data_IF_257872273370
#
_entry.id   IF_257872273370
#
_cell.length_a   1.000
_cell.length_b   1.000
_cell.length_c   1.000
_cell.angle_alpha   90.00
_cell.angle_beta   90.00
_cell.angle_gamma   90.00
#
_symmetry.space_group_name_H-M   'P 1'
#
loop_
_entity.id
_entity.type
_entity.pdbx_description
1 polymer ?
#
# COMPACT_ATOMS: atom_id res chain seq x y z
N UNK A 1 -62.64 13.51 -46.06
CA UNK A 1 -62.53 12.91 -47.13
C UNK A 1 -60.69 12.69 -46.91
N UNK A 2 -59.96 11.66 -46.27
CA UNK A 2 -59.11 11.15 -46.84
C UNK A 2 -57.72 11.37 -47.22
N UNK A 3 -56.55 11.43 -46.05
CA UNK A 3 -55.41 11.09 -45.98
C UNK A 3 -54.80 12.08 -46.96
N UNK A 4 -52.94 12.20 -46.92
CA UNK A 4 -51.79 10.88 -45.87
C UNK A 4 -50.95 12.73 -46.15
N UNK A 5 -50.05 12.55 -45.12
CA UNK A 5 -48.89 11.91 -45.21
C UNK A 5 -47.40 12.31 -44.11
N UNK A 6 -46.79 11.47 -43.32
CA UNK A 6 -45.82 11.43 -42.73
C UNK A 6 -45.09 11.91 -41.72
N UNK A 7 -45.24 11.62 -40.72
CA UNK A 7 -43.98 11.41 -39.61
C UNK A 7 -42.93 12.65 -39.25
N UNK A 8 -42.87 13.03 -37.97
CA UNK A 8 -41.43 13.81 -37.35
C UNK A 8 -40.17 13.19 -37.51
N UNK A 9 -38.81 13.72 -36.86
CA UNK A 9 -38.63 14.68 -36.04
C UNK A 9 -37.80 15.97 -36.47
N UNK A 10 -37.64 17.25 -35.97
CA UNK A 10 -36.37 17.76 -34.85
C UNK A 10 -35.01 18.28 -36.29
N UNK A 11 -35.53 20.14 -35.87
CA UNK A 11 -34.48 20.97 -35.34
C UNK A 11 -34.91 22.53 -35.06
N UNK A 12 -34.24 22.94 -34.36
CA UNK A 12 -34.50 24.52 -34.48
C UNK A 12 -34.99 25.19 -34.13
N UNK A 13 -35.44 25.53 -32.69
CA UNK A 13 -35.83 27.23 -32.77
C UNK A 13 -35.07 28.03 -31.70
N UNK A 14 -34.23 28.78 -32.57
CA UNK A 14 -33.27 30.34 -32.73
C UNK A 14 -34.30 31.35 -31.43
N UNK A 15 -33.69 31.58 -30.52
CA UNK A 15 -34.95 32.89 -29.90
C UNK A 15 -33.46 34.02 -29.51
N UNK A 16 -33.42 34.56 -30.24
CA UNK A 16 -32.61 35.89 -30.02
C UNK A 16 -32.65 36.99 -29.23
N UNK A 17 -32.02 36.87 -27.79
CA UNK A 17 -31.69 38.14 -27.30
C UNK A 17 -32.49 39.58 -26.87
N UNK A 18 -32.56 39.42 -25.75
CA UNK A 18 -32.85 40.67 -25.30
C UNK A 18 -31.79 41.37 -24.19
N UNK A 19 -30.72 42.36 -24.90
CA UNK A 19 -29.80 42.96 -23.79
C UNK A 19 -30.59 44.47 -23.40
N UNK A 20 -30.01 43.46 -21.80
CA UNK A 20 -30.78 44.61 -20.63
C UNK A 20 -29.55 45.25 -19.95
N UNK A 21 -28.69 46.42 -20.04
CA UNK A 21 -28.32 47.21 -19.57
C UNK A 21 -27.95 47.56 -18.10
N UNK A 22 -27.36 46.30 -17.24
CA UNK A 22 -27.68 46.59 -15.88
C UNK A 22 -25.84 46.30 -15.09
N UNK A 23 -25.64 47.31 -14.56
CA UNK A 23 -24.17 47.44 -14.08
C UNK A 23 -24.75 46.03 -12.73
N UNK A 24 -23.75 44.97 -13.42
CA UNK A 24 -23.48 43.71 -13.10
C UNK A 24 -22.36 43.36 -13.34
N UNK A 25 -20.94 43.46 -13.02
CA UNK A 25 -19.92 42.92 -12.99
C UNK A 25 -19.78 41.81 -12.43
N UNK A 26 -20.00 40.71 -13.78
CA UNK A 26 -20.55 39.35 -13.81
C UNK A 26 -19.03 39.04 -13.59
N UNK A 27 -18.85 38.56 -12.33
CA UNK A 27 -17.23 38.03 -12.00
C UNK A 27 -17.60 36.13 -11.90
N UNK A 28 -17.55 35.88 -13.13
CA UNK A 28 -17.82 34.11 -13.71
C UNK A 28 -16.47 33.94 -12.34
N UNK A 29 -17.00 33.36 -11.34
CA UNK A 29 -15.78 33.03 -10.76
C UNK A 29 -15.80 31.07 -11.22
N UNK A 30 -14.42 31.39 -12.25
CA UNK A 30 -14.19 30.02 -12.42
C UNK A 30 -13.66 29.04 -11.08
N UNK A 31 -14.60 28.29 -10.22
CA UNK A 31 -13.99 27.51 -9.44
C UNK A 31 -12.30 27.12 -9.71
N UNK A 32 -11.53 27.33 -8.28
CA UNK A 32 -10.49 26.67 -8.17
C UNK A 32 -10.84 25.31 -8.24
N UNK A 33 -10.49 25.05 -9.80
CA UNK A 33 -10.32 23.35 -9.51
C UNK A 33 -9.34 22.58 -8.77
N UNK A 34 -9.53 22.31 -7.83
CA UNK A 34 -9.11 21.18 -6.85
C UNK A 34 -8.47 20.50 -7.95
N UNK A 35 -6.78 20.59 -8.01
CA UNK A 35 -5.75 20.02 -8.80
C UNK A 35 -6.35 18.59 -8.46
N UNK A 36 -6.50 17.62 -9.62
CA UNK A 36 -7.41 16.34 -10.38
C UNK A 36 -6.52 15.90 -10.77
N UNK A 37 -5.19 15.09 -9.96
CA UNK A 37 -4.43 14.21 -10.32
C UNK A 37 -4.46 13.05 -11.22
N UNK A 38 -4.21 12.65 -11.99
CA UNK A 38 -3.97 11.49 -12.72
C UNK A 38 -3.42 10.45 -12.35
N UNK A 39 -4.74 9.16 -12.21
CA UNK A 39 -4.57 7.82 -11.98
C UNK A 39 -2.97 7.92 -12.05
N UNK A 40 -2.57 7.46 -10.44
CA UNK A 40 -0.98 6.89 -10.32
C UNK A 40 -0.08 8.04 -9.87
N UNK A 41 -0.71 9.12 -9.64
CA UNK A 41 0.51 10.52 -9.14
C UNK A 41 -0.55 10.82 -7.96
N UNK A 42 0.41 11.44 -7.25
CA UNK A 42 0.04 12.13 -6.03
C UNK A 42 0.10 13.21 -6.22
N UNK A 43 -0.19 14.15 -4.95
CA UNK A 43 -0.73 16.03 -5.87
C UNK A 43 -0.86 16.18 -4.49
N UNK A 44 0.60 16.89 -3.77
CA UNK A 44 0.29 17.74 -1.97
C UNK A 44 -0.12 19.08 -2.28
N UNK A 45 -1.19 19.06 -2.14
CA UNK A 45 -1.61 20.70 -1.81
C UNK A 45 -1.56 20.91 -0.95
N UNK A 46 -0.97 21.80 -0.50
CA UNK A 46 -0.99 22.79 0.27
C UNK A 46 -2.16 23.42 1.37
N UNK A 47 -2.91 22.74 0.76
CA UNK A 47 -4.52 23.10 1.43
C UNK A 47 -4.63 22.85 2.27
N UNK A 48 -4.40 21.11 2.11
CA UNK A 48 -4.88 20.25 3.19
C UNK A 48 -4.52 19.63 4.36
N UNK A 49 -4.07 18.45 4.65
CA UNK A 49 -3.12 18.15 5.83
C UNK A 49 -2.03 18.38 5.61
N UNK A 50 -1.06 19.08 5.13
CA UNK A 50 0.37 19.02 4.76
C UNK A 50 0.88 19.63 6.14
N UNK A 51 1.81 18.88 6.52
CA UNK A 51 2.74 19.32 7.60
C UNK A 51 3.62 19.99 7.56
N UNK A 52 4.45 20.75 8.57
CA UNK A 52 6.07 21.27 8.00
C UNK A 52 6.88 21.13 8.78
N UNK A 53 8.25 20.82 8.62
CA UNK A 53 9.15 20.98 10.41
C UNK A 53 10.46 21.34 9.34
N UNK A 54 10.42 22.86 10.02
CA UNK A 54 11.55 23.94 9.49
C UNK A 54 12.97 23.33 10.18
N UNK A 55 13.92 23.47 9.36
CA UNK A 55 15.50 23.37 10.05
C UNK A 55 16.70 24.08 9.32
N UNK A 56 17.79 23.46 10.20
CA UNK A 56 18.69 24.55 10.08
C UNK A 56 18.81 26.05 9.91
N UNK A 57 17.75 26.46 11.09
CA UNK A 57 17.49 28.30 10.97
C UNK A 57 16.48 28.60 10.12
N UNK A 58 15.99 27.96 9.69
CA UNK A 58 14.43 28.55 8.32
C UNK A 58 13.92 28.99 9.42
N UNK A 59 13.49 30.21 8.85
CA UNK A 59 12.72 31.62 9.63
C UNK A 59 11.17 30.76 10.14
N UNK A 60 10.68 30.80 8.86
CA UNK A 60 9.10 29.77 9.18
C UNK A 60 8.87 29.20 8.14
N UNK A 61 8.16 27.52 8.77
CA UNK A 61 7.33 26.78 7.38
C UNK A 61 6.27 27.07 8.01
N UNK A 62 5.00 27.23 7.00
CA UNK A 62 4.07 27.09 7.23
C UNK A 62 2.82 27.30 6.45
N UNK A 63 1.64 26.99 6.44
CA UNK A 63 0.35 27.54 5.79
C UNK A 63 -0.26 28.91 5.67
N UNK A 64 -0.47 29.49 4.27
CA UNK A 64 -0.65 31.19 4.25
C UNK A 64 -1.83 30.68 3.20
N UNK A 65 -2.22 31.98 2.84
CA UNK A 65 -3.58 31.97 1.56
C UNK A 65 -2.31 32.53 0.62
N UNK A 66 -3.02 32.25 -0.77
CA UNK A 66 -2.42 32.62 -1.84
C UNK A 66 -1.76 33.77 -2.24
N UNK A 67 -0.51 34.41 -2.33
CA UNK A 67 -0.09 35.67 -2.49
C UNK A 67 -0.55 36.38 -3.47
N UNK A 68 -1.11 35.86 -4.72
CA UNK A 68 -1.90 36.61 -5.79
C UNK A 68 -3.31 36.30 -5.58
N UNK A 69 -3.81 35.85 -4.84
CA UNK A 69 -5.45 35.28 -4.97
C UNK A 69 -6.10 35.21 -3.16
N UNK A 70 -5.31 36.17 -2.14
CA UNK A 70 -5.78 36.48 -0.91
C UNK A 70 -7.46 36.21 -0.54
N UNK A 71 -8.34 36.07 -1.34
CA UNK A 71 -9.73 36.03 -1.37
C UNK A 71 -10.51 35.17 -1.78
N UNK A 72 -9.73 33.77 -2.44
CA UNK A 72 -9.92 32.54 -2.31
C UNK A 72 -9.52 31.49 -1.37
N UNK A 73 -10.03 30.46 -0.84
CA UNK A 73 -9.62 29.53 0.29
C UNK A 73 -8.54 28.48 -0.22
N UNK A 74 -7.89 29.07 -1.26
CA UNK A 74 -6.86 28.38 -1.78
C UNK A 74 -5.64 28.53 -0.43
N UNK A 75 -4.90 27.63 0.46
CA UNK A 75 -3.44 28.12 0.86
C UNK A 75 -2.49 27.08 0.34
N UNK A 76 -1.38 27.81 0.91
CA UNK A 76 -0.06 27.47 -0.12
C UNK A 76 0.84 27.42 0.97
N UNK A 77 2.06 26.41 0.72
CA UNK A 77 2.69 26.91 1.64
C UNK A 77 3.80 28.06 1.60
N UNK A 78 4.24 28.87 2.69
CA UNK A 78 5.01 29.88 2.97
C UNK A 78 6.38 29.62 3.81
N UNK A 79 7.57 29.42 3.42
CA UNK A 79 8.22 29.48 3.93
C UNK A 79 9.66 30.96 3.91
N UNK A 80 9.84 31.52 4.99
CA UNK A 80 10.79 32.36 5.37
C UNK A 80 12.11 32.43 5.60
N UNK A 81 13.22 32.60 4.50
CA UNK A 81 14.42 32.25 4.50
C UNK A 81 15.40 33.88 5.56
N UNK A 82 15.93 33.53 6.46
CA UNK A 82 16.22 34.94 6.96
C UNK A 82 17.93 34.85 7.14
N UNK A 83 19.00 35.80 7.36
CA UNK A 83 20.11 35.73 7.62
C UNK A 83 20.72 35.07 8.51
N UNK A 84 20.13 34.42 9.41
CA UNK A 84 20.43 33.72 10.51
C UNK A 84 20.21 32.41 10.24
N UNK A 85 20.05 31.83 9.48
CA UNK A 85 19.21 30.33 9.32
C UNK A 85 20.81 29.51 7.87
N UNK A 86 20.95 28.50 7.84
CA UNK A 86 22.15 28.22 6.88
C UNK A 86 21.69 28.47 5.29
N UNK A 87 22.90 28.72 4.95
CA UNK A 87 23.05 28.72 3.15
C UNK A 87 21.81 27.72 2.26
N UNK A 88 21.66 26.78 3.53
CA UNK A 88 20.66 25.36 2.97
C UNK A 88 19.61 25.13 3.99
N UNK A 89 19.05 26.17 4.69
CA UNK A 89 17.99 26.11 5.66
C UNK A 89 16.70 25.65 5.20
N UNK A 90 15.60 24.68 5.01
CA UNK A 90 14.50 24.42 4.30
C UNK A 90 13.40 23.81 5.42
N UNK A 91 12.36 22.99 4.70
CA UNK A 91 11.54 22.34 5.42
C UNK A 91 10.94 21.36 5.16
N UNK A 92 11.17 20.17 5.67
CA UNK A 92 10.12 18.94 5.33
C UNK A 92 8.65 19.33 5.04
N UNK A 93 7.99 18.25 4.39
CA UNK A 93 6.37 18.63 3.97
C UNK A 93 6.33 17.35 4.23
N UNK A 94 5.47 16.76 4.77
CA UNK A 94 4.94 15.33 5.05
C UNK A 94 3.44 15.52 5.59
N UNK A 95 2.55 14.57 5.07
CA UNK A 95 1.05 13.89 5.24
C UNK A 95 1.26 12.99 6.57
N UNK A 96 1.91 12.30 7.18
CA UNK A 96 2.12 11.27 8.13
C UNK A 96 2.90 12.19 9.19
N UNK A 97 2.05 12.19 10.43
CA UNK A 97 2.72 12.97 11.15
C UNK A 97 3.52 11.70 12.22
N UNK A 98 3.46 10.85 11.88
CA UNK A 98 4.32 9.72 12.78
C UNK A 98 5.94 9.50 12.84
N UNK A 99 6.34 9.49 11.15
CA UNK A 99 7.79 9.01 10.60
C UNK A 99 7.73 10.62 9.92
N UNK A 100 7.08 11.75 9.82
CA UNK A 100 7.39 12.62 8.97
C UNK A 100 7.92 12.26 7.43
N UNK A 101 6.38 11.43 6.66
CA UNK A 101 6.77 10.81 5.99
C UNK A 101 5.58 11.50 4.64
N UNK A 102 5.53 11.05 3.15
CA UNK A 102 4.45 11.14 2.38
C UNK A 102 4.28 9.27 1.73
N UNK A 103 3.37 9.91 0.77
CA UNK A 103 3.14 8.25 0.12
C UNK A 103 4.67 8.29 -1.04
N UNK A 104 5.11 6.91 -0.84
CA UNK A 104 6.04 6.40 -1.32
C UNK A 104 6.31 7.00 -3.15
N UNK A 105 7.27 7.57 -3.05
CA UNK A 105 7.71 8.47 -4.48
C UNK A 105 7.87 7.39 -5.61
N UNK A 106 7.46 7.06 -6.61
CA UNK A 106 7.69 6.44 -7.69
C UNK A 106 8.96 6.28 -8.56
N UNK A 107 9.68 6.86 -8.33
CA UNK A 107 10.79 6.98 -9.09
C UNK A 107 11.78 5.98 -10.07
N UNK A 108 11.27 4.48 -9.84
CA UNK A 108 11.34 3.78 -10.93
C UNK A 108 10.25 3.95 -12.18
N UNK A 109 9.59 4.72 -12.04
CA UNK A 109 8.51 5.05 -13.61
C UNK A 109 8.72 6.42 -13.54
N UNK A 110 9.05 7.48 -12.83
CA UNK A 110 9.95 8.89 -12.93
C UNK A 110 10.47 9.23 -12.28
N UNK A 111 11.57 9.89 -12.60
CA UNK A 111 12.11 10.85 -11.95
C UNK A 111 11.83 11.96 -11.88
N UNK A 112 10.91 12.77 -12.39
CA UNK A 112 10.29 13.86 -12.72
C UNK A 112 9.26 14.27 -11.16
N UNK A 113 9.44 15.38 -10.44
CA UNK A 113 8.70 15.80 -9.53
C UNK A 113 8.71 17.39 -10.03
N UNK A 114 7.27 18.28 -10.03
CA UNK A 114 6.80 19.15 -10.32
C UNK A 114 6.47 19.62 -8.78
N UNK A 115 6.30 21.08 -9.10
CA UNK A 115 6.24 21.82 -7.73
C UNK A 115 5.49 23.46 -8.57
N UNK A 116 4.21 23.92 -7.88
CA UNK A 116 4.67 25.54 -7.99
C UNK A 116 5.11 26.13 -7.26
N UNK A 117 6.08 27.36 -7.48
CA UNK A 117 6.68 28.18 -6.77
C UNK A 117 6.15 29.70 -7.38
N UNK A 118 6.53 30.07 -6.16
CA UNK A 118 6.10 31.90 -6.04
C UNK A 118 7.47 32.32 -5.36
N UNK A 119 8.38 32.89 -6.02
CA UNK A 119 9.74 33.42 -5.72
C UNK A 119 9.56 35.33 -5.79
N UNK A 120 10.31 35.86 -5.14
CA UNK A 120 10.33 37.81 -5.40
C UNK A 120 10.41 37.66 -6.69
N UNK A 121 11.84 37.03 -6.95
CA UNK A 121 12.71 36.98 -7.91
C UNK A 121 13.09 35.87 -8.78
N UNK A 122 13.63 36.15 -10.50
CA UNK A 122 14.51 34.49 -10.94
C UNK A 122 15.76 34.84 -10.50
N UNK A 123 16.23 33.59 -11.17
CA UNK A 123 17.44 33.17 -10.57
C UNK A 123 17.73 32.54 -9.65
N UNK A 124 16.65 32.11 -8.78
CA UNK A 124 16.95 31.56 -7.56
C UNK A 124 16.61 30.34 -7.56
N UNK A 125 17.76 29.49 -7.22
CA UNK A 125 17.96 28.07 -6.74
C UNK A 125 17.24 27.90 -6.00
N UNK A 126 16.24 26.23 -6.29
CA UNK A 126 15.47 25.56 -5.06
C UNK A 126 15.51 24.19 -5.28
N UNK A 127 16.37 24.01 -4.26
CA UNK A 127 16.82 22.52 -4.15
C UNK A 127 15.08 21.84 -3.64
N UNK A 128 15.33 20.47 -4.07
CA UNK A 128 14.24 19.39 -3.86
C UNK A 128 15.11 17.97 -3.31
N UNK A 129 14.82 17.67 -2.18
CA UNK A 129 15.66 16.62 -1.57
C UNK A 129 14.49 15.67 -1.25
N UNK A 130 14.74 14.15 -1.58
CA UNK A 130 13.83 13.07 -1.42
C UNK A 130 14.54 12.24 -0.97
N UNK A 131 14.19 11.44 0.33
CA UNK A 131 14.69 10.87 1.57
C UNK A 131 13.81 9.50 1.40
N UNK A 132 14.43 8.48 1.93
CA UNK A 132 13.97 7.68 3.10
C UNK A 132 13.79 8.16 4.75
N UNK A 133 12.53 8.37 4.89
CA UNK A 133 12.31 8.87 6.31
C UNK A 133 12.67 8.18 7.38
N UNK A 134 13.26 6.50 7.14
CA UNK A 134 13.73 5.92 8.36
C UNK A 134 15.02 5.85 8.37
N UNK A 135 15.76 5.98 6.77
CA UNK A 135 17.15 6.02 6.61
C UNK A 135 17.75 7.25 5.96
N UNK A 136 18.56 8.63 6.54
CA UNK A 136 18.99 9.39 6.01
C UNK A 136 20.08 9.71 5.04
N UNK A 137 20.58 8.36 5.20
CA UNK A 137 21.65 7.65 4.47
C UNK A 137 21.34 7.90 3.13
N UNK A 138 20.02 7.86 3.13
CA UNK A 138 19.54 7.26 1.61
C UNK A 138 18.68 8.44 0.89
N UNK A 139 19.40 9.10 0.22
CA UNK A 139 18.97 10.92 -0.50
C UNK A 139 18.71 10.95 -1.99
N UNK A 140 18.07 11.41 -2.44
CA UNK A 140 18.38 12.24 -3.98
C UNK A 140 18.36 13.49 -3.89
N UNK A 141 18.94 14.11 -4.25
CA UNK A 141 19.06 16.11 -4.55
C UNK A 141 18.79 16.62 -5.77
N UNK A 142 18.17 17.52 -6.21
CA UNK A 142 18.23 18.30 -7.42
C UNK A 142 17.81 19.58 -7.27
N UNK A 143 18.62 20.54 -8.32
CA UNK A 143 17.76 21.44 -8.24
C UNK A 143 17.06 22.57 -9.22
N UNK A 144 16.69 23.44 -9.21
CA UNK A 144 15.48 24.15 -10.16
C UNK A 144 15.45 25.61 -10.22
N UNK A 145 16.09 26.37 -11.28
CA UNK A 145 15.95 27.62 -10.97
C UNK A 145 14.56 28.51 -11.31
N UNK A 146 14.02 29.29 -10.52
CA UNK A 146 12.85 29.97 -10.69
C UNK A 146 13.41 31.25 -12.00
N UNK A 147 12.35 31.35 -13.04
CA UNK A 147 12.33 31.85 -14.06
C UNK A 147 11.97 33.51 -14.20
N UNK A 148 10.86 33.59 -13.13
CA UNK A 148 9.70 34.50 -13.15
C UNK A 148 9.83 34.95 -11.29
N UNK A 149 9.56 36.11 -11.86
CA UNK A 149 9.99 36.96 -10.10
C UNK A 149 8.42 37.39 -9.95
N UNK A 150 7.83 37.19 -8.36
CA UNK A 150 6.24 37.98 -8.43
C UNK A 150 5.46 37.25 -9.26
N UNK A 151 5.90 36.26 -9.85
CA UNK A 151 3.92 35.23 -9.86
C UNK A 151 4.61 33.77 -9.88
N UNK A 152 3.75 32.92 -10.05
CA UNK A 152 3.71 31.59 -10.02
C UNK A 152 4.39 31.00 -11.36
N UNK A 153 4.91 30.26 -10.94
CA UNK A 153 5.10 29.53 -11.97
C UNK A 153 5.59 27.51 -11.70
N UNK A 154 5.86 27.09 -12.52
CA UNK A 154 5.75 25.31 -11.96
C UNK A 154 7.52 25.21 -12.51
N UNK A 155 8.24 24.37 -11.43
CA UNK A 155 9.82 24.56 -11.35
C UNK A 155 9.52 22.54 -11.83
N UNK A 156 10.22 21.92 -12.34
CA UNK A 156 10.61 20.70 -12.59
C UNK A 156 12.05 20.64 -12.11
N UNK A 157 11.89 19.26 -11.16
CA UNK A 157 12.76 18.74 -10.87
C UNK A 157 13.51 17.57 -11.36
N UNK A 158 14.81 16.90 -11.68
CA UNK A 158 14.96 15.87 -12.64
C UNK A 158 16.10 15.00 -11.54
N UNK A 159 15.46 14.61 -10.74
CA UNK A 159 16.12 13.32 -9.24
C UNK A 159 16.66 12.11 -10.22
N UNK A 160 16.77 12.25 -11.94
CA UNK A 160 17.53 11.62 -12.50
C UNK A 160 19.01 12.13 -12.88
N UNK A 161 18.71 13.68 -12.49
CA UNK A 161 20.41 14.14 -12.69
C UNK A 161 20.76 14.54 -11.44
N UNK A 162 20.85 14.11 -10.32
CA UNK A 162 21.10 14.83 -9.29
C UNK A 162 22.36 15.49 -8.78
N UNK A 163 21.75 16.43 -7.90
CA UNK A 163 22.89 18.16 -7.99
C UNK A 163 24.39 16.90 -7.63
N UNK A 164 25.25 18.04 -7.95
CA UNK A 164 27.33 17.17 -7.96
C UNK A 164 27.01 17.33 -6.09
N UNK A 165 27.69 16.24 -6.11
CA UNK A 165 28.03 15.22 -4.58
C UNK A 165 27.03 15.04 -3.67
N UNK A 166 26.00 14.90 -4.31
CA UNK A 166 25.08 13.82 -3.30
C UNK A 166 24.48 12.52 -4.38
N UNK A 167 23.96 11.82 -3.97
CA UNK A 167 23.76 10.66 -4.19
C UNK A 167 22.84 10.58 -4.68
N UNK A 168 22.99 9.01 -6.19
CA UNK A 168 22.09 8.88 -7.31
C UNK A 168 20.96 7.80 -6.80
N UNK A 169 19.64 7.93 -7.52
CA UNK A 169 18.93 7.43 -7.37
C UNK A 169 19.53 5.74 -7.36
N UNK A 170 18.81 4.93 -6.06
CA UNK A 170 19.00 3.40 -6.10
C UNK A 170 17.82 2.86 -5.95
N UNK A 171 17.16 2.08 -6.92
CA UNK A 171 16.14 1.33 -7.22
C UNK A 171 15.89 0.13 -6.27
N UNK A 172 16.77 0.04 -5.13
CA UNK A 172 16.87 -1.36 -4.31
C UNK A 172 16.20 -0.33 -2.91
N UNK A 173 15.97 0.75 -2.78
CA UNK A 173 15.65 1.80 -1.96
C UNK A 173 14.08 2.47 -2.32
N UNK A 174 13.30 2.95 -1.00
CA UNK A 174 12.18 3.51 -1.22
C UNK A 174 12.36 4.94 -0.43
N UNK A 175 11.52 5.71 -0.94
CA UNK A 175 11.50 7.26 -0.77
C UNK A 175 10.62 7.58 -0.49
N UNK A 176 10.08 8.51 0.45
CA UNK A 176 8.95 8.32 1.16
C UNK A 176 9.08 9.86 1.79
N UNK A 177 10.12 11.03 2.07
CA UNK A 177 10.38 12.25 2.37
C UNK A 177 10.79 13.14 1.41
N UNK A 178 9.90 14.28 1.78
CA UNK A 178 10.71 15.29 1.09
C UNK A 178 10.65 16.65 1.39
N UNK A 179 12.07 17.49 0.91
CA UNK A 179 12.48 18.80 1.72
C UNK A 179 12.05 19.63 0.75
N UNK A 180 11.93 20.53 1.16
CA UNK A 180 12.15 21.84 -0.01
C UNK A 180 13.26 23.03 0.66
N UNK A 181 14.49 23.71 0.17
CA UNK A 181 15.08 24.26 0.01
C UNK A 181 15.26 25.88 -0.59
N UNK A 182 14.29 26.54 -0.42
CA UNK A 182 14.25 28.06 -1.12
C UNK A 182 15.63 28.64 -1.00
N UNK A 183 15.92 29.13 -2.22
CA UNK A 183 17.01 30.26 -2.37
C UNK A 183 18.70 29.39 -2.10
N UNK A 184 18.43 27.79 -2.16
CA UNK A 184 19.77 26.79 -1.57
C UNK A 184 20.84 28.06 -2.05
N UNK A 185 21.89 27.80 -1.30
CA UNK A 185 23.15 27.68 -1.88
C UNK A 185 24.02 27.25 -0.27
N UNK A 186 25.20 27.08 -1.37
CA UNK A 186 26.20 26.64 -0.31
C UNK A 186 27.55 27.81 0.28
N UNK A 187 27.53 29.12 -0.01
CA UNK A 187 28.52 30.01 0.14
C UNK A 187 27.87 30.69 1.54
N UNK A 188 26.80 31.59 1.42
CA UNK A 188 26.17 32.50 2.02
C UNK A 188 24.25 32.24 2.17
N UNK A 189 23.63 32.59 3.61
CA UNK A 189 22.20 32.70 3.32
C UNK A 189 21.97 34.24 2.55
N UNK A 190 20.96 34.37 2.50
CA UNK A 190 20.20 35.86 2.14
C UNK A 190 20.83 37.40 2.85
N UNK A 191 20.84 37.90 2.80
CA UNK A 191 21.05 38.94 3.45
C UNK A 191 19.58 39.39 4.13
N UNK A 192 18.66 39.96 3.64
CA UNK A 192 17.42 39.73 4.18
C UNK A 192 17.06 38.50 4.42
N UNK A 193 15.35 38.83 4.80
CA UNK A 193 14.00 37.47 5.22
C UNK A 193 13.50 37.84 3.80
N UNK A 194 13.58 36.53 3.45
CA UNK A 194 12.71 36.47 1.98
C UNK A 194 11.75 35.19 1.99
N UNK A 195 10.83 35.81 1.11
CA UNK A 195 9.61 34.60 1.33
C UNK A 195 9.29 34.04 0.17
N UNK A 196 9.08 32.24 -0.17
CA UNK A 196 9.32 31.56 -1.24
C UNK A 196 7.69 30.94 -0.95
N UNK A 197 6.81 30.91 -2.01
CA UNK A 197 5.74 30.26 -1.71
C UNK A 197 5.64 29.25 -2.27
N UNK A 198 5.19 27.87 -2.04
CA UNK A 198 5.31 26.42 -2.68
C UNK A 198 3.36 25.61 -2.65
N UNK A 199 3.34 25.59 -3.70
CA UNK A 199 1.72 24.78 -4.16
C UNK A 199 1.99 23.55 -5.29
N UNK A 200 0.98 23.22 -5.19
CA UNK A 200 1.04 21.83 -6.09
C UNK A 200 1.66 20.80 -6.55
N UNK A 201 2.40 20.45 -5.97
CA UNK A 201 3.55 19.29 -5.44
C UNK A 201 2.99 18.05 -5.78
N UNK A 202 3.68 17.59 -7.10
CA UNK A 202 3.15 16.35 -7.96
C UNK A 202 4.27 15.17 -8.31
N UNK A 203 3.75 14.20 -8.03
CA UNK A 203 5.05 13.53 -8.52
C UNK A 203 4.46 11.82 -8.72
N UNK A 204 4.70 10.75 -9.55
CA UNK A 204 3.82 9.41 -9.88
C UNK A 204 4.70 9.02 -8.63
N UNK A 205 3.60 8.27 -8.10
CA UNK A 205 3.62 7.20 -6.86
C UNK A 205 4.27 5.77 -6.97
N UNK A 206 5.06 5.42 -6.65
CA UNK A 206 5.49 4.14 -6.41
C UNK A 206 3.84 3.09 -6.12
N UNK A 207 3.72 2.12 -7.32
CA UNK A 207 2.77 1.07 -7.47
C UNK A 207 3.38 0.22 -6.75
N UNK A 208 3.54 0.20 -5.28
CA UNK A 208 4.26 -1.25 -4.66
C UNK A 208 5.20 -1.04 -3.58
N UNK A 209 4.74 -1.12 -2.60
CA UNK A 209 5.10 -0.74 -0.85
C UNK A 209 4.61 0.46 -0.43
N UNK A 210 3.34 0.58 -0.10
CA UNK A 210 2.96 1.71 0.80
C UNK A 210 3.06 0.83 2.21
N UNK A 211 2.94 1.66 3.49
CA UNK A 211 2.39 1.22 4.57
C UNK A 211 0.87 1.19 4.35
N UNK A 212 0.67 0.17 3.36
CA UNK A 212 -0.52 -0.31 3.27
C UNK A 212 -1.74 -0.65 5.11
N UNK A 213 -2.45 0.19 4.87
CA UNK A 213 -3.20 -0.41 6.43
C UNK A 213 -3.37 -1.74 6.17
N UNK A 214 -3.46 -2.72 7.54
CA UNK A 214 -2.75 -4.32 7.58
C UNK A 214 -4.61 -4.84 6.55
N UNK A 215 -3.96 -5.40 5.62
CA UNK A 215 -4.86 -6.09 5.16
C UNK A 215 -5.31 -7.13 5.82
N UNK A 216 -6.49 -7.13 6.42
CA UNK A 216 -7.26 -8.51 6.89
C UNK A 216 -8.13 -9.04 5.69
N UNK A 217 -7.16 -10.13 5.65
CA UNK A 217 -7.47 -11.18 4.56
C UNK A 217 -8.46 -11.92 4.77
N UNK A 218 -8.28 -12.75 6.30
CA UNK A 218 -9.26 -13.45 6.89
C UNK A 218 -9.49 -13.33 8.54
N UNK A 219 -11.02 -13.16 9.05
CA UNK A 219 -10.95 -12.81 10.77
C UNK A 219 -12.53 -13.58 10.65
N UNK A 220 -12.97 -14.16 11.68
CA UNK A 220 -14.49 -14.99 12.28
C UNK A 220 -14.91 -15.61 11.19
N UNK A 221 -14.74 -16.62 11.40
CA UNK A 221 -15.26 -17.97 10.29
C UNK A 221 -16.78 -18.49 10.94
N UNK A 222 -17.77 -18.28 9.98
CA UNK A 222 -18.86 -19.05 9.64
C UNK A 222 -18.76 -20.34 9.42
N UNK A 223 -19.41 -21.29 9.84
CA UNK A 223 -19.27 -22.49 9.32
C UNK A 223 -20.70 -22.60 8.32
N UNK A 224 -20.39 -22.94 6.75
CA UNK A 224 -21.73 -23.04 5.90
C UNK A 224 -22.07 -24.53 5.74
N UNK A 225 -21.40 -25.69 5.37
CA UNK A 225 -21.65 -26.67 6.08
C UNK A 225 -20.84 -27.85 6.60
N UNK A 226 -20.52 -29.13 6.92
CA UNK A 226 -20.01 -29.96 7.99
C UNK A 226 -18.35 -29.86 7.43
N UNK A 227 -17.88 -29.31 6.68
CA UNK A 227 -16.83 -29.31 5.89
C UNK A 227 -16.20 -28.15 5.02
N UNK A 228 -16.89 -27.31 5.46
CA UNK A 228 -16.56 -25.71 4.32
C UNK A 228 -16.90 -24.47 5.43
N UNK A 229 -16.10 -23.52 5.42
CA UNK A 229 -16.69 -22.55 6.24
C UNK A 229 -16.29 -20.93 5.14
N UNK A 230 -16.95 -19.80 6.22
CA UNK A 230 -16.53 -18.35 5.46
C UNK A 230 -16.19 -17.33 6.12
N UNK A 231 -14.82 -16.75 5.52
CA UNK A 231 -14.26 -15.71 6.67
C UNK A 231 -15.25 -14.28 6.48
N UNK A 232 -15.69 -13.19 7.28
CA UNK A 232 -16.04 -12.37 7.36
C UNK A 232 -16.05 -11.25 6.58
N UNK A 233 -14.49 -11.85 5.31
CA UNK A 233 -14.38 -10.99 4.12
C UNK A 233 -15.18 -11.93 3.04
N UNK A 234 -15.89 -12.41 3.47
CA UNK A 234 -16.62 -13.08 2.08
C UNK A 234 -15.92 -14.35 1.42
N UNK A 235 -14.53 -14.88 2.13
CA UNK A 235 -13.39 -16.14 1.75
C UNK A 235 -14.42 -16.93 2.07
N UNK A 236 -14.04 -18.06 1.21
CA UNK A 236 -14.43 -19.69 1.93
C UNK A 236 -12.98 -20.22 2.36
N UNK A 237 -13.50 -21.18 3.23
CA UNK A 237 -12.50 -22.12 3.60
C UNK A 237 -12.45 -23.57 3.66
N UNK A 238 -12.20 -24.27 3.66
CA UNK A 238 -11.84 -25.91 4.63
C UNK A 238 -10.86 -26.28 4.15
N UNK A 239 -10.69 -27.85 4.24
CA UNK A 239 -9.75 -28.89 4.29
C UNK A 239 -9.47 -29.95 3.07
N UNK A 240 -8.20 -30.23 3.48
CA UNK A 240 -8.29 -31.75 2.32
C UNK A 240 -7.02 -32.60 3.16
N UNK A 241 -7.34 -33.72 2.97
CA UNK A 241 -5.86 -34.54 3.05
C UNK A 241 -5.59 -35.55 2.13
N UNK A 242 -4.69 -36.29 2.10
CA UNK A 242 -3.90 -37.52 1.15
C UNK A 242 -5.17 -38.55 1.49
N UNK A 243 -6.37 -38.41 0.16
CA UNK A 243 -7.25 -39.69 0.00
C UNK A 243 -6.60 -40.94 -0.35
N UNK A 244 -5.33 -40.80 -0.92
CA UNK A 244 -4.80 -42.63 -0.95
C UNK A 244 -4.70 -43.25 0.20
N UNK A 245 -4.69 -42.57 1.48
CA UNK A 245 -4.65 -43.28 2.59
C UNK A 245 -5.85 -43.25 3.49
N UNK A 246 -6.37 -44.12 3.92
CA UNK A 246 -7.33 -44.09 4.53
C UNK A 246 -7.50 -43.60 5.92
N UNK A 247 -8.22 -42.72 6.12
CA UNK A 247 -8.73 -41.55 7.23
C UNK A 247 -9.45 -40.82 7.95
N UNK A 248 -9.86 -41.06 9.25
CA UNK A 248 -11.30 -41.01 9.33
C UNK A 248 -11.82 -38.98 9.68
N UNK A 249 -12.36 -38.59 9.37
CA UNK A 249 -12.71 -36.82 9.70
C UNK A 249 -13.47 -36.85 11.42
N UNK A 250 -12.74 -36.60 12.29
CA UNK A 250 -13.76 -36.68 13.53
C UNK A 250 -14.20 -35.49 14.34
N UNK A 251 -13.30 -34.44 13.95
CA UNK A 251 -13.93 -33.15 14.93
C UNK A 251 -13.92 -32.07 13.65
N UNK A 252 -14.61 -31.13 14.19
CA UNK A 252 -14.36 -29.87 13.21
C UNK A 252 -15.43 -28.89 13.63
N UNK A 253 -15.25 -27.56 13.46
CA UNK A 253 -16.24 -26.68 13.57
C UNK A 253 -15.77 -24.87 14.19
N UNK A 254 -16.31 -24.46 14.84
CA UNK A 254 -15.71 -22.82 14.66
C UNK A 254 -15.62 -22.48 16.30
N UNK A 255 -14.97 -21.37 16.73
CA UNK A 255 -14.50 -20.61 18.18
C UNK A 255 -14.77 -19.56 18.01
N UNK A 256 -15.66 -18.54 17.16
CA UNK A 256 -16.00 -17.35 17.11
C UNK A 256 -15.76 -16.62 18.35
N UNK A 257 -15.82 -17.25 19.80
CA UNK A 257 -16.06 -16.36 20.75
C UNK A 257 -14.60 -16.43 21.69
N UNK A 258 -13.86 -17.25 20.87
CA UNK A 258 -12.62 -17.13 21.59
C UNK A 258 -11.67 -15.86 21.71
N UNK A 259 -10.29 -15.74 22.44
CA UNK A 259 -9.70 -14.64 22.19
C UNK A 259 -8.68 -14.67 20.84
N UNK A 260 -8.74 -15.88 19.85
CA UNK A 260 -8.53 -15.84 18.74
C UNK A 260 -9.51 -16.89 18.11
N UNK A 261 -10.39 -15.94 17.45
CA UNK A 261 -11.48 -16.42 16.83
C UNK A 261 -10.88 -17.30 15.73
N UNK A 262 -11.31 -18.59 15.26
CA UNK A 262 -10.72 -19.90 14.28
C UNK A 262 -11.77 -20.54 14.06
N UNK A 263 -11.18 -21.52 12.65
CA UNK A 263 -12.76 -22.71 12.34
C UNK A 263 -10.94 -24.16 12.86
N UNK A 264 -11.63 -24.49 12.92
CA UNK A 264 -10.85 -26.01 13.30
C UNK A 264 -11.64 -27.28 13.04
N UNK A 265 -10.64 -28.09 12.63
CA UNK A 265 -10.83 -29.71 12.24
C UNK A 265 -9.76 -30.93 13.04
N UNK A 266 -9.68 -31.79 12.80
CA UNK A 266 -9.06 -33.09 12.68
C UNK A 266 -9.29 -34.25 12.17
N UNK A 267 -8.60 -35.19 11.70
CA UNK A 267 -8.63 -36.53 11.12
C UNK A 267 -7.62 -37.17 12.48
N UNK A 268 -8.37 -38.42 12.15
CA UNK A 268 -8.31 -39.60 12.53
C UNK A 268 -7.90 -40.47 11.70
N UNK A 269 -6.08 -41.31 11.91
CA UNK A 269 -4.95 -41.98 10.99
C UNK A 269 -5.09 -43.40 11.81
N UNK A 270 -5.41 -44.32 11.24
CA UNK A 270 -5.51 -45.78 11.35
C UNK A 270 -4.84 -46.63 10.69
N UNK A 271 -3.71 -46.26 9.99
CA UNK A 271 -2.62 -47.24 9.20
C UNK A 271 -1.55 -47.09 9.50
N UNK A 272 -0.56 -48.14 8.60
CA UNK A 272 0.50 -48.32 8.91
C UNK A 272 0.97 -47.35 7.42
N UNK A 273 0.31 -46.51 6.68
CA UNK A 273 0.50 -45.94 5.69
C UNK A 273 0.55 -44.56 5.82
N UNK A 274 1.37 -43.70 5.67
CA UNK A 274 1.65 -42.55 5.75
C UNK A 274 1.09 -41.36 4.76
N UNK A 275 0.12 -40.97 5.12
CA UNK A 275 -0.01 -39.68 3.75
C UNK A 275 1.12 -38.70 3.55
N UNK A 276 0.65 -37.98 2.01
CA UNK A 276 1.45 -37.19 1.92
C UNK A 276 1.65 -35.75 3.01
N UNK A 277 0.70 -35.94 3.97
CA UNK A 277 0.06 -34.52 4.71
C UNK A 277 -1.71 -34.30 4.22
N UNK A 278 -1.80 -33.51 5.14
CA UNK A 278 -3.20 -32.78 5.06
C UNK A 278 -2.91 -31.22 5.79
N UNK A 279 -4.22 -30.50 5.55
CA UNK A 279 -4.06 -29.18 5.11
C UNK A 279 -5.24 -28.26 5.14
N UNK A 280 -5.60 -26.87 5.22
CA UNK A 280 -6.28 -25.84 5.31
C UNK A 280 -6.12 -25.00 4.20
N UNK A 281 -7.30 -24.54 3.47
CA UNK A 281 -6.58 -23.56 2.51
C UNK A 281 -8.32 -22.24 3.00
N UNK A 282 -7.64 -21.27 2.97
CA UNK A 282 -8.74 -20.03 3.36
C UNK A 282 -8.58 -19.14 1.79
N UNK A 283 -9.66 -18.84 0.99
CA UNK A 283 -9.42 -17.54 -0.03
C UNK A 283 -9.68 -16.66 0.32
N UNK A 284 -9.10 -15.63 -0.90
CA UNK A 284 -9.28 -14.45 -0.54
C UNK A 284 -10.57 -13.53 -0.58
N UNK A 285 -10.92 -12.31 0.40
CA UNK A 285 -12.00 -11.61 0.30
C UNK A 285 -13.03 -11.89 -1.04
N UNK A 286 -13.91 -12.05 -0.71
CA UNK A 286 -14.92 -12.22 -1.54
C UNK A 286 -14.59 -13.65 -3.04
N UNK A 287 -13.44 -14.94 -2.38
CA UNK A 287 -12.93 -15.49 -3.24
C UNK A 287 -12.27 -15.05 -4.39
N UNK A 288 -11.44 -13.63 -4.43
CA UNK A 288 -11.21 -13.26 -5.37
C UNK A 288 -9.38 -13.07 -5.49
N UNK A 289 -9.25 -12.33 -5.80
CA UNK A 289 -7.48 -11.96 -6.23
C UNK A 289 -7.21 -10.79 -5.23
N UNK A 290 -6.29 -10.93 -4.27
CA UNK A 290 -5.86 -9.71 -3.66
C UNK A 290 -4.07 -9.79 -3.96
N UNK A 291 -3.90 -8.29 -3.97
CA UNK A 291 -2.24 -7.74 -3.94
C UNK A 291 -1.78 -7.91 -2.73
N UNK A 292 -0.76 -9.10 -2.91
CA UNK A 292 0.52 -8.78 -1.31
C UNK A 292 1.68 -8.48 -1.41
N UNK A 293 2.22 -8.29 -2.54
CA UNK A 293 3.53 -8.27 -2.83
C UNK A 293 3.69 -6.56 -2.25
N UNK A 294 3.03 -5.69 -1.97
CA UNK A 294 2.93 -4.50 -1.21
C UNK A 294 2.92 -4.82 0.30
N UNK A 295 3.08 -5.97 0.83
CA UNK A 295 3.44 -5.77 2.37
C UNK A 295 4.48 -6.81 2.54
N UNK A 296 4.92 -6.16 4.08
CA UNK A 296 6.56 -6.88 4.41
C UNK A 296 6.28 -8.07 5.12
N UNK A 297 5.19 -8.65 5.72
CA UNK A 297 4.93 -9.71 6.31
C UNK A 297 3.35 -10.49 6.02
N UNK A 298 3.09 -11.90 6.29
CA UNK A 298 2.01 -12.67 6.50
C UNK A 298 1.98 -12.52 7.99
N UNK A 299 0.85 -12.28 8.26
CA UNK A 299 0.39 -12.15 10.10
C UNK A 299 -0.68 -13.34 10.18
N UNK A 300 -0.50 -14.41 10.94
CA UNK A 300 -1.53 -15.31 10.63
C UNK A 300 -1.42 -16.40 11.73
N UNK A 301 -2.47 -16.75 12.92
CA UNK A 301 -2.73 -17.46 13.77
C UNK A 301 -3.01 -18.62 13.38
N UNK A 302 -1.88 -20.18 14.06
CA UNK A 302 -1.96 -21.23 13.60
C UNK A 302 -2.16 -22.23 15.28
N UNK A 303 -3.06 -22.99 15.18
CA UNK A 303 -2.42 -24.21 16.30
C UNK A 303 -3.08 -25.47 16.06
N UNK A 304 -3.22 -26.59 16.76
CA UNK A 304 -3.75 -27.90 16.54
C UNK A 304 -4.34 -28.51 17.85
N UNK A 305 -4.82 -29.41 17.85
CA UNK A 305 -4.26 -30.82 18.89
C UNK A 305 -3.18 -30.66 19.68
N UNK A 306 -3.01 -31.18 20.94
CA UNK A 306 -1.91 -31.06 21.61
C UNK A 306 -1.12 -32.42 20.91
N UNK A 307 -1.77 -33.34 21.17
CA UNK A 307 -1.09 -34.30 20.30
C UNK A 307 -0.24 -34.05 19.13
N UNK A 308 -0.38 -32.87 18.30
CA UNK A 308 0.13 -33.13 17.09
C UNK A 308 1.67 -32.04 17.62
N UNK A 309 0.84 -30.82 18.32
CA UNK A 309 1.45 -29.37 18.78
C UNK A 309 2.57 -29.91 19.33
N UNK A 310 2.98 -30.42 20.27
CA UNK A 310 3.74 -31.41 20.98
C UNK A 310 4.50 -31.93 20.34
N UNK A 311 4.61 -32.44 19.02
CA UNK A 311 5.76 -32.42 18.44
C UNK A 311 6.25 -31.82 17.90
N UNK A 312 6.09 -30.16 17.80
CA UNK A 312 6.96 -29.45 17.40
C UNK A 312 7.04 -29.37 15.79
N UNK A 313 5.57 -30.08 15.04
CA UNK A 313 5.85 -29.57 13.72
C UNK A 313 6.07 -28.34 13.01
N UNK A 314 7.11 -28.85 11.60
CA UNK A 314 6.91 -27.46 10.93
C UNK A 314 6.18 -26.99 10.08
N UNK A 315 4.89 -26.26 9.83
CA UNK A 315 3.97 -25.85 9.33
C UNK A 315 4.33 -25.69 7.91
N UNK A 316 4.06 -25.84 6.90
CA UNK A 316 4.50 -25.08 5.82
C UNK A 316 2.82 -24.57 5.23
N UNK A 317 3.49 -23.09 4.93
CA UNK A 317 2.54 -21.92 4.61
C UNK A 317 2.73 -21.88 2.74
N UNK A 318 1.51 -21.83 2.54
CA UNK A 318 1.39 -21.46 0.67
C UNK A 318 0.87 -20.43 0.43
N UNK A 319 1.09 -19.86 -0.48
CA UNK A 319 0.33 -18.47 -1.35
C UNK A 319 -0.08 -18.76 -2.25
N UNK A 320 -1.35 -19.10 -2.89
CA UNK A 320 -1.53 -19.30 -3.93
C UNK A 320 -2.10 -18.36 -5.17
N UNK A 321 -1.76 -17.62 -5.84
CA UNK A 321 -2.13 -16.73 -6.87
C UNK A 321 -3.42 -17.42 -7.81
N UNK A 322 -3.72 -16.47 -8.64
CA UNK A 322 -4.84 -16.17 -9.32
C UNK A 322 -4.69 -17.74 -10.87
N UNK A 323 -5.68 -18.57 -11.06
CA UNK A 323 -5.25 -19.17 -12.16
C UNK A 323 -4.99 -18.82 -13.31
N UNK A 324 -4.20 -18.56 -14.07
CA UNK A 324 -3.86 -18.38 -15.20
C UNK A 324 -3.74 -19.69 -16.51
N UNK A 325 -4.70 -19.92 -17.80
CA UNK A 325 -4.36 -20.93 -18.49
C UNK A 325 -4.18 -22.58 -17.79
N UNK A 326 -5.36 -22.29 -16.82
CA UNK A 326 -5.45 -24.07 -15.60
C UNK A 326 -4.63 -23.84 -14.58
N UNK A 327 -3.35 -23.30 -14.33
CA UNK A 327 -2.28 -23.26 -13.15
C UNK A 327 -2.09 -22.27 -12.63
N UNK A 328 -2.20 -22.56 -11.11
CA UNK A 328 -1.75 -21.29 -10.00
C UNK A 328 -0.75 -21.42 -9.82
N UNK A 329 -0.26 -20.04 -9.74
CA UNK A 329 1.16 -20.27 -9.12
C UNK A 329 1.25 -20.63 -7.43
N UNK A 330 1.93 -21.28 -7.06
CA UNK A 330 2.38 -21.26 -5.52
C UNK A 330 3.39 -20.76 -5.28
N UNK A 331 3.88 -20.15 -4.04
CA UNK A 331 4.80 -19.89 -2.82
C UNK A 331 4.79 -20.62 -2.37
N UNK A 332 6.36 -20.90 -1.61
CA UNK A 332 6.09 -21.40 -0.10
C UNK A 332 6.89 -21.04 0.98
N UNK A 333 6.29 -20.95 1.89
CA UNK A 333 7.50 -20.79 3.53
C UNK A 333 7.18 -21.52 3.99
N UNK A 334 7.85 -21.74 5.60
CA UNK A 334 7.63 -22.35 6.56
C UNK A 334 7.55 -21.89 7.76
N UNK A 335 6.92 -23.08 8.96
CA UNK A 335 7.03 -22.24 10.50
C UNK A 335 7.26 -23.02 11.47
N UNK A 336 7.86 -23.17 12.34
CA UNK A 336 8.16 -24.05 13.22
C UNK A 336 6.98 -23.66 14.26
N UNK A 337 6.32 -24.92 15.12
CA UNK A 337 5.84 -25.06 16.37
C UNK A 337 6.83 -24.73 17.30
N UNK A 338 6.70 -23.85 18.34
CA UNK A 338 7.59 -24.02 19.64
C UNK A 338 7.13 -24.31 20.06
N UNK A 339 5.37 -24.68 20.72
CA UNK A 339 4.77 -24.84 21.88
C UNK A 339 3.35 -24.90 21.31
N UNK A 340 2.62 -25.92 22.15
CA UNK A 340 1.30 -26.32 22.01
C UNK A 340 0.50 -24.67 22.30
N UNK A 341 -1.11 -24.96 22.10
CA UNK A 341 -2.08 -23.65 22.50
C UNK A 341 -1.80 -22.67 21.01
N UNK A 342 -2.26 -21.54 20.87
CA UNK A 342 -2.50 -20.67 19.97
C UNK A 342 -1.32 -20.33 19.99
N UNK A 343 -0.38 -20.18 18.87
CA UNK A 343 0.52 -19.44 17.80
C UNK A 343 0.10 -18.41 17.05
N UNK A 344 0.67 -17.44 17.16
CA UNK A 344 0.49 -16.15 15.94
C UNK A 344 2.26 -16.12 15.13
N UNK A 345 2.04 -16.63 13.57
CA UNK A 345 3.34 -15.97 13.05
C UNK A 345 3.48 -14.69 12.49
N UNK A 346 4.52 -14.12 12.73
CA UNK A 346 4.85 -13.28 11.36
C UNK A 346 6.09 -13.21 10.67
N UNK A 347 5.68 -13.76 9.20
CA UNK A 347 6.26 -14.37 8.45
C UNK A 347 6.48 -13.60 7.33
N UNK A 348 7.84 -13.06 7.02
CA UNK A 348 8.22 -12.27 5.76
C UNK A 348 7.63 -12.33 4.76
N UNK A 349 6.62 -11.84 3.98
CA UNK A 349 7.19 -11.81 2.65
C UNK A 349 7.93 -12.46 1.17
N UNK A 350 9.36 -12.05 2.04
CA UNK A 350 10.47 -12.26 1.33
C UNK A 350 10.80 -13.69 1.60
N UNK A 351 10.40 -14.57 2.55
CA UNK A 351 10.86 -15.78 2.81
C UNK A 351 10.18 -17.21 1.83
N UNK A 352 8.26 -16.57 1.42
CA UNK A 352 8.09 -17.20 0.66
C UNK A 352 9.00 -17.19 -1.27
N UNK A 353 8.74 -18.63 -1.75
CA UNK A 353 9.91 -19.18 -2.99
C UNK A 353 8.85 -19.83 -3.56
N UNK A 354 8.69 -19.84 -4.52
CA UNK A 354 8.13 -19.91 -5.84
C UNK A 354 8.31 -20.87 -6.20
N UNK A 355 7.55 -21.96 -5.76
CA UNK A 355 7.94 -23.96 -6.23
C UNK A 355 7.07 -24.03 -7.45
N UNK A 356 5.93 -23.33 -7.67
CA UNK A 356 5.22 -23.43 -8.58
C UNK A 356 5.07 -22.12 -9.80
N UNK A 357 5.49 -22.36 -10.94
CA UNK A 357 5.62 -20.93 -11.91
C UNK A 357 4.34 -20.81 -12.09
N UNK A 358 4.08 -21.12 -12.91
CA UNK A 358 2.66 -21.36 -14.02
C UNK A 358 2.64 -20.02 -14.61
N UNK A 359 3.71 -19.57 -15.35
CA UNK A 359 4.62 -18.93 -16.39
C UNK A 359 5.22 -17.53 -16.00
N UNK A 360 4.94 -17.39 -14.22
CA UNK A 360 5.93 -16.16 -13.66
C UNK A 360 7.21 -16.76 -13.70
N UNK A 361 8.01 -15.18 -13.67
CA UNK A 361 9.46 -15.26 -13.82
C UNK A 361 9.91 -15.09 -12.39
N UNK A 362 9.29 -15.09 -11.31
CA UNK A 362 9.80 -14.86 -10.28
C UNK A 362 8.66 -14.80 -8.95
N UNK A 363 8.90 -14.79 -7.48
CA UNK A 363 8.55 -15.36 -6.30
C UNK A 363 7.79 -13.36 -6.63
N UNK A 364 8.60 -12.24 -6.99
CA UNK A 364 7.76 -11.30 -6.96
C UNK A 364 6.34 -10.78 -7.91
N UNK A 365 6.99 -11.32 -9.02
CA UNK A 365 6.19 -11.28 -10.45
C UNK A 365 4.96 -12.06 -10.15
N UNK A 366 5.01 -13.29 -9.46
CA UNK A 366 3.47 -14.12 -8.49
C UNK A 366 2.81 -13.25 -7.68
N UNK A 367 3.85 -12.46 -6.77
CA UNK A 367 3.02 -11.92 -5.89
C UNK A 367 2.16 -10.50 -6.19
N UNK A 368 2.94 -10.00 -7.05
CA UNK A 368 2.36 -8.93 -7.98
C UNK A 368 0.88 -9.27 -8.95
N UNK A 369 1.20 -10.40 -9.42
CA UNK A 369 -0.30 -11.09 -9.97
C UNK A 369 -1.73 -11.05 -8.50
N UNK A 370 -0.70 -11.24 -7.36
CA UNK A 370 -1.87 -11.42 -6.40
C UNK A 370 -1.77 -13.03 -5.51
N UNK A 371 -2.40 -13.07 -4.79
CA UNK A 371 -2.90 -14.37 -3.73
C UNK A 371 -4.51 -14.42 -4.00
N UNK A 372 -4.79 -15.72 -4.23
CA UNK A 372 -6.03 -15.86 -4.18
C UNK A 372 -6.10 -16.90 -3.18
N UNK A 373 -5.58 -17.70 -2.50
CA UNK A 373 -6.02 -18.59 -1.77
C UNK A 373 -4.76 -18.64 -0.65
N UNK A 374 -4.92 -18.69 0.86
CA UNK A 374 -3.48 -19.05 1.71
C UNK A 374 -3.70 -20.69 2.25
N UNK A 375 -2.59 -21.27 2.26
CA UNK A 375 -3.26 -22.63 2.87
C UNK A 375 -1.95 -22.75 4.01
N UNK A 376 -2.39 -23.75 5.02
CA UNK A 376 -1.64 -24.18 5.98
C UNK A 376 -1.28 -25.82 5.97
N UNK A 377 -0.44 -26.63 5.27
CA UNK A 377 -0.09 -27.63 5.59
C UNK A 377 0.85 -28.06 6.93
N UNK A 378 0.66 -29.46 7.05
CA UNK A 378 1.13 -30.49 7.86
C UNK A 378 1.72 -31.64 6.81
N UNK A 379 2.65 -31.63 6.69
CA UNK A 379 3.66 -32.64 5.34
C UNK A 379 3.72 -34.00 6.51
N UNK A 380 3.17 -35.16 5.82
CA UNK A 380 3.73 -36.27 6.69
C UNK A 380 4.58 -36.38 7.47
N UNK A 381 5.91 -36.01 7.22
CA UNK A 381 6.90 -35.82 8.41
C UNK A 381 6.41 -35.42 9.48
N UNK A 382 5.86 -34.50 9.30
CA UNK A 382 5.67 -33.51 10.69
C UNK A 382 4.11 -34.02 11.49
N UNK A 383 3.30 -34.88 10.80
CA UNK A 383 2.36 -35.52 11.22
C UNK A 383 2.48 -36.35 12.72
N UNK A 384 1.81 -36.60 13.43
CA UNK A 384 1.90 -37.30 14.56
C UNK A 384 1.37 -38.88 14.70
N UNK A 385 2.61 -39.81 14.88
CA UNK A 385 1.99 -41.32 14.69
C UNK A 385 2.35 -41.73 16.31
N UNK A 386 2.71 -40.95 16.90
CA UNK A 386 3.68 -41.80 18.50
C UNK A 386 2.58 -41.89 19.44
N UNK A 387 1.41 -41.33 19.16
CA UNK A 387 0.34 -40.92 20.21
C UNK A 387 -0.74 -41.49 20.27
N UNK A 388 -1.57 -42.89 20.29
CA UNK A 388 -2.89 -43.29 20.22
C UNK A 388 -3.89 -42.29 20.86
N UNK A 389 -5.13 -42.02 20.45
CA UNK A 389 -6.19 -41.34 21.07
C UNK A 389 -7.44 -41.79 21.59
N UNK A 390 -7.57 -43.12 21.08
CA UNK A 390 -8.71 -43.55 21.17
C UNK A 390 -8.83 -45.00 21.20
N UNK A 391 -7.55 -45.85 21.98
CA UNK A 391 -7.20 -47.31 22.39
C UNK A 391 -7.94 -48.36 20.94
N UNK A 392 -8.32 -47.55 19.30
CA UNK A 392 -8.23 -48.64 18.30
C UNK A 392 -6.97 -48.76 17.73
N UNK A 393 -6.17 -47.37 17.94
CA UNK A 393 -5.01 -47.01 17.12
C UNK A 393 -4.77 -45.93 16.11
N UNK A 394 -6.11 -45.03 16.46
CA UNK A 394 -6.15 -43.75 15.15
C UNK A 394 -5.73 -42.77 16.43
N UNK A 395 -4.39 -42.20 15.02
CA UNK A 395 -3.44 -40.92 16.09
C UNK A 395 -4.38 -39.43 14.96
N UNK A 396 -4.54 -38.80 15.94
CA UNK A 396 -5.28 -37.50 16.06
C UNK A 396 -4.20 -36.28 15.30
N UNK A 397 -4.68 -36.13 14.03
CA UNK A 397 -4.10 -34.71 13.60
C UNK A 397 -4.94 -33.90 13.04
N UNK A 398 -4.98 -32.63 13.58
CA UNK A 398 -5.98 -31.62 13.60
C UNK A 398 -5.21 -29.72 13.36
N UNK A 399 -6.00 -28.98 12.99
CA UNK A 399 -5.40 -27.58 13.14
C UNK A 399 -6.67 -26.82 13.20
N UNK A 400 -6.07 -25.65 13.94
CA UNK A 400 -7.04 -24.30 13.57
C UNK A 400 -6.20 -23.87 12.97
N UNK A 401 -7.50 -22.59 12.34
CA UNK A 401 -6.60 -21.60 11.53
C UNK A 401 -7.31 -20.37 11.83
N UNK A 402 -6.81 -19.09 12.39
CA UNK A 402 -7.33 -18.23 12.84
C UNK A 402 -7.70 -16.98 12.02
N UNK A 403 -7.36 -15.55 12.43
CA UNK A 403 -7.14 -14.79 11.63
C UNK A 403 -5.84 -14.41 10.68
N UNK A 404 -6.18 -14.05 9.65
CA UNK A 404 -4.89 -13.75 8.80
C UNK A 404 -4.82 -12.00 8.15
N UNK A 405 -3.81 -12.10 8.44
CA UNK A 405 -3.58 -10.55 7.45
C UNK A 405 -2.12 -10.03 7.24
N UNK A 406 -1.99 -9.28 6.02
CA UNK A 406 -0.61 -8.53 5.66
C UNK A 406 -0.52 -7.60 5.82
N UNK A 407 0.97 -6.94 6.47
CA UNK A 407 1.42 -6.00 6.66
C UNK A 407 2.60 -5.43 6.45
#
# INVERSE_FOLDING_TARGET
MTVSLRTFPLSTLALSVALCLGTGVVTSAVAATELTCAKGMTCLSFSGSTLYDPFEGLVSAGKAKDPVKANRPNNVAKFIKGPSGQPWAGATVYTNEADKSVKPIGLDKSKIITVRVFAQAAGQTVRLKVENALDPGTSVETDAQTTVGGAWETLTFDLGQPAPGTPAYNPAKTYNKISLFPQFSVSAPPATDTTTYFDDLVYTTKKGGGTTAPLVYAANYTQVDPVTWTSTQGGSAGTYIDTTVPTQYWWNGVAPGDATPSFYFGYGINVNQKPWGFGAFVNAPANGTVKVGGYTSLKIAVWGNDELMNHHPNLALLLVGPTVSGCAPVLTSSVAVTAPGVQNYTVPISSFALTTPCGYASASAALAAGTASTHVQVLGSNMQFTAATDGNGNYANGLNIGPISFE
#
